data_IF_289329550629
#
_entry.id   IF_289329550629
#
_cell.length_a   1.000
_cell.length_b   1.000
_cell.length_c   1.000
_cell.angle_alpha   90.00
_cell.angle_beta   90.00
_cell.angle_gamma   90.00
#
_symmetry.space_group_name_H-M   'P 1'
#
loop_
_entity.id
_entity.type
_entity.pdbx_description
1 polymer ?
#
# COMPACT_ATOMS: atom_id res chain seq x y z
N UNK A 1 14.46 10.99 -1.89
CA UNK A 1 13.53 10.32 -0.87
C UNK A 1 12.22 10.12 -1.69
N UNK A 2 11.50 9.16 -1.24
CA UNK A 2 10.55 8.77 -1.16
C UNK A 2 9.73 10.09 -1.26
N UNK A 3 8.18 9.96 -2.65
CA UNK A 3 7.28 11.13 -1.83
C UNK A 3 6.43 10.65 -0.82
N UNK A 4 6.17 11.70 -0.11
CA UNK A 4 5.39 11.47 0.60
C UNK A 4 3.31 11.49 0.41
N UNK A 5 2.69 10.45 0.74
CA UNK A 5 1.55 11.06 0.23
C UNK A 5 0.71 11.61 0.08
N UNK A 6 0.90 12.96 1.17
CA UNK A 6 0.62 14.40 0.70
C UNK A 6 1.03 14.69 -0.25
N UNK A 7 2.43 15.08 -0.51
CA UNK A 7 2.55 15.25 -1.63
C UNK A 7 2.24 14.38 -3.38
N UNK A 8 2.26 13.41 -3.09
CA UNK A 8 1.49 12.87 -4.42
C UNK A 8 0.36 12.87 -4.32
N UNK A 9 -1.12 13.48 -3.70
CA UNK A 9 -2.06 14.05 -3.21
C UNK A 9 -2.12 15.40 -4.09
N UNK A 10 -1.36 16.24 -3.53
CA UNK A 10 -0.97 17.67 -4.13
C UNK A 10 -0.51 17.63 -5.56
N UNK A 11 0.09 16.47 -5.79
CA UNK A 11 0.49 16.28 -7.40
C UNK A 11 -0.74 16.24 -8.37
N UNK A 12 -1.35 15.04 -8.08
CA UNK A 12 -2.99 14.38 -8.43
C UNK A 12 -3.51 15.67 -8.55
N UNK A 13 -3.84 16.69 -7.67
CA UNK A 13 -5.06 17.96 -7.75
C UNK A 13 -4.63 18.42 -8.82
N UNK A 14 -3.02 19.18 -8.56
CA UNK A 14 -2.77 19.83 -9.93
C UNK A 14 -2.99 19.50 -11.31
N UNK A 15 -2.45 18.07 -11.44
CA UNK A 15 -2.56 17.03 -12.53
C UNK A 15 -4.13 16.95 -13.07
N UNK A 16 -4.83 16.61 -12.18
CA UNK A 16 -6.56 16.65 -12.48
C UNK A 16 -7.08 17.65 -13.08
N UNK A 17 -6.41 19.39 -12.38
CA UNK A 17 -6.80 20.72 -12.94
C UNK A 17 -6.66 20.47 -14.23
N UNK A 18 -4.83 20.45 -14.75
CA UNK A 18 -4.43 21.17 -15.98
C UNK A 18 -4.88 20.04 -16.83
N UNK A 19 -5.14 18.96 -16.74
CA UNK A 19 -5.61 17.57 -18.15
C UNK A 19 -7.04 17.86 -17.91
N UNK A 20 -8.10 18.36 -17.13
CA UNK A 20 -9.00 18.36 -17.28
C UNK A 20 -10.17 18.93 -18.68
N UNK A 21 -9.04 19.26 -19.95
CA UNK A 21 -10.26 19.32 -21.05
C UNK A 21 -9.12 18.69 -22.09
N UNK A 22 -8.16 17.43 -21.58
CA UNK A 22 -7.60 16.85 -22.12
C UNK A 22 -8.25 15.95 -23.23
N UNK A 23 -8.19 15.75 -24.33
CA UNK A 23 -9.59 14.29 -24.83
C UNK A 23 -8.79 14.07 -26.39
N UNK A 24 -7.80 14.54 -27.02
CA UNK A 24 -7.27 13.77 -28.08
C UNK A 24 -5.48 12.91 -28.01
N UNK A 25 -6.28 11.97 -28.41
CA UNK A 25 -4.98 10.48 -28.37
C UNK A 25 -4.09 11.08 -28.73
N UNK A 26 -3.88 11.34 -30.43
CA UNK A 26 -2.61 11.83 -30.83
C UNK A 26 -1.94 13.16 -30.27
N UNK A 27 -2.30 13.78 -30.14
CA UNK A 27 -1.60 15.15 -29.30
C UNK A 27 -1.59 14.88 -28.16
N UNK A 28 -1.99 14.50 -27.17
CA UNK A 28 -2.27 14.81 -25.52
C UNK A 28 -1.52 13.45 -24.91
N UNK A 29 -1.81 12.41 -25.33
CA UNK A 29 -1.49 10.97 -24.36
C UNK A 29 0.13 10.64 -23.91
N UNK A 30 0.53 11.07 -24.80
CA UNK A 30 2.10 11.14 -24.22
C UNK A 30 2.28 11.85 -23.54
N UNK A 31 2.07 13.25 -23.19
CA UNK A 31 2.54 13.86 -22.27
C UNK A 31 1.44 14.17 -21.36
N UNK A 32 0.10 13.59 -21.31
CA UNK A 32 -0.51 12.89 -19.99
C UNK A 32 0.07 11.94 -19.64
N UNK A 33 0.49 11.08 -20.00
CA UNK A 33 1.37 9.61 -19.13
C UNK A 33 2.75 10.27 -18.70
N UNK A 34 3.34 10.76 -19.20
CA UNK A 34 4.26 11.64 -18.58
C UNK A 34 4.37 12.23 -17.47
N UNK A 35 3.11 13.12 -17.63
CA UNK A 35 3.16 14.04 -16.01
C UNK A 35 2.30 13.17 -15.16
N UNK A 36 1.29 11.91 -15.18
CA UNK A 36 0.75 11.17 -14.92
C UNK A 36 1.82 10.19 -13.95
N UNK A 37 2.96 9.87 -14.73
CA UNK A 37 3.97 9.17 -13.63
C UNK A 37 4.75 10.12 -12.98
N UNK A 38 4.89 11.43 -13.24
CA UNK A 38 5.86 12.76 -12.63
C UNK A 38 4.62 12.93 -11.32
N UNK A 39 3.48 12.82 -10.99
CA UNK A 39 2.37 12.47 -9.72
C UNK A 39 3.09 11.69 -8.98
N UNK A 40 3.76 10.49 -9.29
CA UNK A 40 4.44 9.19 -8.28
C UNK A 40 5.38 9.82 -8.37
N UNK A 41 6.27 10.80 -9.07
CA UNK A 41 7.43 11.45 -9.10
C UNK A 41 8.89 10.33 -9.77
N UNK A 42 7.93 9.38 -10.70
CA UNK A 42 8.18 8.29 -11.63
C UNK A 42 8.83 9.22 -13.10
N UNK A 43 9.97 9.28 -13.44
CA UNK A 43 10.78 10.03 -14.26
C UNK A 43 10.31 9.07 -16.13
N UNK A 44 10.39 9.90 -16.87
CA UNK A 44 10.46 9.35 -18.28
C UNK A 44 11.32 7.96 -18.30
N UNK A 45 12.33 8.19 -17.90
CA UNK A 45 13.65 7.36 -18.42
C UNK A 45 13.84 5.64 -17.64
N UNK A 46 12.81 5.80 -16.28
CA UNK A 46 12.41 5.06 -15.55
C UNK A 46 11.11 3.80 -15.75
N UNK A 47 10.23 4.65 -16.45
CA UNK A 47 9.28 3.97 -17.29
C UNK A 47 9.63 3.41 -18.36
N UNK A 48 8.97 2.38 -18.66
CA UNK A 48 9.37 1.68 -19.77
C UNK A 48 8.78 2.09 -21.14
N UNK A 49 8.44 1.64 -22.50
CA UNK A 49 8.85 2.01 -23.74
C UNK A 49 7.46 2.35 -23.80
N UNK A 50 7.26 3.76 -24.34
CA UNK A 50 5.96 4.25 -25.33
C UNK A 50 6.19 3.88 -26.42
N UNK A 51 5.09 3.87 -27.27
CA UNK A 51 4.40 3.53 -28.58
C UNK A 51 5.19 1.37 -28.78
N UNK A 52 4.96 0.82 -28.02
CA UNK A 52 5.70 0.00 -27.53
C UNK A 52 5.29 -0.80 -28.91
N UNK A 53 6.00 -1.43 -30.03
CA UNK A 53 5.17 -2.50 -30.80
C UNK A 53 5.67 -3.72 -30.73
N UNK A 54 4.06 -4.71 -30.81
CA UNK A 54 4.13 -6.22 -30.51
C UNK A 54 3.43 -6.35 -31.58
N UNK A 55 3.29 -7.51 -31.91
CA UNK A 55 2.45 -8.83 -32.92
C UNK A 55 1.33 -9.31 -31.90
N UNK A 56 0.32 -8.91 -32.75
CA UNK A 56 -0.88 -9.76 -32.20
C UNK A 56 -1.09 -11.09 -32.61
N UNK A 57 -2.10 -11.64 -32.02
CA UNK A 57 -2.65 -12.86 -32.33
C UNK A 57 -3.08 -13.48 -34.15
N UNK A 58 -3.24 -12.54 -34.95
CA UNK A 58 -3.47 -12.65 -36.40
C UNK A 58 -1.78 -12.35 -36.95
N UNK A 59 -0.89 -11.86 -36.39
CA UNK A 59 0.23 -11.48 -37.00
C UNK A 59 0.89 -10.18 -37.28
N UNK A 60 -0.91 -9.63 -37.02
CA UNK A 60 -1.05 -8.18 -37.35
C UNK A 60 -0.08 -7.43 -36.22
N UNK A 61 0.82 -6.25 -36.39
CA UNK A 61 1.32 -5.33 -36.00
C UNK A 61 0.31 -4.79 -34.91
N UNK A 62 1.00 -4.23 -33.72
CA UNK A 62 -0.15 -3.80 -32.92
C UNK A 62 0.79 -2.70 -32.21
N UNK A 63 0.46 -1.59 -31.44
CA UNK A 63 1.72 -0.60 -30.61
C UNK A 63 0.65 -0.13 -29.36
N UNK A 64 1.32 -0.73 -28.47
CA UNK A 64 0.79 -0.05 -26.49
C UNK A 64 1.28 1.01 -26.71
N UNK A 65 0.11 2.36 -26.10
CA UNK A 65 0.93 3.13 -25.51
C UNK A 65 1.70 3.36 -24.98
N UNK A 66 1.91 2.86 -23.65
CA UNK A 66 3.09 2.26 -22.60
C UNK A 66 2.97 0.75 -21.75
N UNK A 67 4.20 0.42 -22.27
CA UNK A 67 4.53 -0.63 -21.39
C UNK A 67 5.29 -0.59 -20.36
N UNK A 68 5.07 -0.80 -19.75
CA UNK A 68 6.30 -0.53 -18.20
C UNK A 68 6.14 -2.44 -18.14
N UNK A 69 7.51 -2.76 -18.66
CA UNK A 69 7.43 -4.61 -17.98
C UNK A 69 7.52 -5.28 -16.69
N UNK A 70 6.61 -5.81 -16.78
CA UNK A 70 6.52 -6.45 -15.56
C UNK A 70 5.62 -5.56 -14.76
N UNK A 71 4.79 -4.38 -14.77
CA UNK A 71 4.64 -3.90 -13.73
C UNK A 71 3.04 -3.21 -14.44
N UNK A 72 3.45 -2.62 -15.23
CA UNK A 72 1.92 -1.96 -16.14
C UNK A 72 1.72 -1.29 -17.79
N UNK A 73 0.40 -1.96 -18.33
CA UNK A 73 0.15 -1.42 -19.62
C UNK A 73 -1.03 -0.30 -19.37
N UNK A 74 -0.53 0.67 -20.48
CA UNK A 74 -1.41 1.66 -20.34
C UNK A 74 -1.42 1.75 -21.72
N UNK A 75 -3.05 1.67 -22.21
CA UNK A 75 -3.73 1.86 -23.36
C UNK A 75 -5.04 3.33 -23.44
N UNK A 76 -4.69 4.37 -24.10
CA UNK A 76 -5.13 5.55 -23.92
C UNK A 76 -6.03 5.63 -25.15
N UNK A 77 -7.40 6.06 -24.94
CA UNK A 77 -8.75 6.44 -26.15
C UNK A 77 -8.53 7.96 -25.92
N UNK A 78 -9.02 8.77 -27.45
CA UNK A 78 -9.80 10.23 -27.42
C UNK A 78 -11.05 10.18 -26.48
N UNK A 79 -11.19 11.24 -25.74
CA UNK A 79 -12.21 11.09 -25.02
C UNK A 79 -13.63 10.71 -25.28
N UNK A 80 -14.40 10.14 -24.28
CA UNK A 80 -15.59 9.29 -24.42
C UNK A 80 -15.80 8.20 -25.49
N UNK A 81 -14.77 7.71 -25.78
CA UNK A 81 -14.59 6.43 -26.76
C UNK A 81 -14.48 5.04 -25.16
N UNK A 82 -14.99 4.05 -26.45
CA UNK A 82 -15.18 2.93 -24.94
C UNK A 82 -14.19 1.78 -24.71
N UNK A 83 -13.74 2.42 -23.51
CA UNK A 83 -12.73 1.54 -22.66
C UNK A 83 -13.03 0.16 -22.68
N UNK A 84 -14.01 -0.92 -22.63
CA UNK A 84 -14.09 -1.96 -22.66
C UNK A 84 -13.55 -2.79 -23.79
N UNK A 85 -13.53 -2.04 -25.26
CA UNK A 85 -12.46 -2.19 -26.38
C UNK A 85 -11.09 -2.10 -25.65
N UNK A 86 -10.66 -1.01 -25.58
CA UNK A 86 -9.50 -0.79 -24.96
C UNK A 86 -9.10 -1.74 -24.06
N UNK A 87 -9.61 -2.33 -22.83
CA UNK A 87 -9.05 -3.63 -22.30
C UNK A 87 -8.80 -4.57 -23.31
N UNK A 88 -9.88 -4.88 -23.95
CA UNK A 88 -9.77 -6.44 -24.44
C UNK A 88 -8.57 -6.01 -25.81
N UNK A 89 -8.48 -4.79 -26.39
CA UNK A 89 -6.90 -4.50 -26.91
C UNK A 89 -5.77 -4.89 -26.15
N UNK A 90 -5.73 -4.12 -24.94
CA UNK A 90 -4.98 -4.46 -24.20
C UNK A 90 -4.24 -5.72 -23.52
N UNK A 91 -5.22 -6.68 -23.57
CA UNK A 91 -5.04 -8.25 -23.15
C UNK A 91 -4.66 -8.91 -24.69
N UNK A 92 -5.33 -8.48 -25.57
CA UNK A 92 -4.61 -9.00 -26.46
C UNK A 92 -3.39 -8.73 -27.16
N UNK A 93 -2.40 -7.65 -26.46
CA UNK A 93 -1.27 -7.36 -26.49
C UNK A 93 -0.45 -7.65 -25.77
N UNK A 94 -0.90 -8.23 -24.54
CA UNK A 94 -0.20 -9.58 -23.54
C UNK A 94 0.44 -11.33 -23.97
N UNK A 95 -0.58 -11.08 -25.11
CA UNK A 95 -0.25 -12.65 -25.44
C UNK A 95 1.21 -12.93 -26.48
N UNK A 96 1.59 -10.98 -26.84
CA UNK A 96 2.33 -10.94 -28.02
C UNK A 96 3.98 -10.62 -27.11
N UNK A 97 3.55 -10.81 -25.76
CA UNK A 97 4.79 -10.07 -24.91
C UNK A 97 5.31 -11.61 -23.63
N UNK A 98 6.66 -11.15 -23.97
CA UNK A 98 7.29 -12.59 -22.73
C UNK A 98 6.78 -12.39 -21.49
N UNK A 99 6.58 -13.89 -20.88
CA UNK A 99 6.16 -14.06 -19.16
C UNK A 99 7.01 -13.03 -18.50
N UNK A 100 8.15 -12.29 -18.75
CA UNK A 100 8.92 -11.60 -18.02
C UNK A 100 8.31 -10.06 -18.09
N UNK A 101 7.62 -9.61 -19.39
CA UNK A 101 7.38 -8.41 -19.57
C UNK A 101 6.09 -7.95 -19.47
N UNK A 102 5.17 -9.37 -18.81
CA UNK A 102 3.46 -9.62 -18.87
C UNK A 102 3.15 -8.45 -17.81
N UNK A 103 2.70 -7.87 -17.62
CA UNK A 103 2.54 -6.46 -16.90
C UNK A 103 1.28 -7.01 -15.78
N UNK A 104 1.55 -6.94 -14.35
CA UNK A 104 0.84 -7.25 -13.40
C UNK A 104 -0.63 -5.89 -13.29
N UNK A 105 -0.51 -4.87 -13.69
CA UNK A 105 -1.22 -4.10 -13.95
C UNK A 105 -1.89 -3.48 -15.54
N UNK A 106 -3.30 -3.32 -15.83
CA UNK A 106 -3.79 -2.27 -17.07
C UNK A 106 -4.57 -1.20 -16.84
N UNK A 107 -3.67 -0.65 -17.18
CA UNK A 107 -4.84 0.80 -17.06
C UNK A 107 -5.31 1.18 -18.04
N UNK A 108 -6.70 1.57 -18.61
CA UNK A 108 -6.82 2.26 -19.92
C UNK A 108 -7.94 3.75 -19.33
N UNK A 109 -7.73 4.23 -19.85
CA UNK A 109 -8.21 5.73 -20.21
C UNK A 109 -8.75 6.81 -20.97
N UNK A 110 -9.67 7.15 -21.55
CA UNK A 110 -10.00 8.41 -22.32
C UNK A 110 -10.14 9.66 -21.86
N UNK A 111 -9.11 9.82 -20.47
CA UNK A 111 -8.55 11.13 -20.19
C UNK A 111 -9.28 11.42 -19.45
N UNK A 112 -10.57 10.91 -18.93
CA UNK A 112 -11.66 12.01 -18.20
C UNK A 112 -12.31 10.46 -17.46
N UNK A 113 -12.17 9.55 -17.78
CA UNK A 113 -12.40 7.95 -17.08
C UNK A 113 -10.79 7.06 -17.17
N UNK A 114 -10.71 6.51 -15.97
CA UNK A 114 -9.88 5.36 -15.30
C UNK A 114 -10.00 4.15 -15.11
N UNK A 115 -9.54 3.30 -15.67
CA UNK A 115 -10.35 1.81 -15.51
C UNK A 115 -8.55 0.98 -15.35
N UNK A 116 -8.08 0.92 -14.10
CA UNK A 116 -7.28 0.06 -13.51
C UNK A 116 -8.07 -1.50 -13.02
N UNK A 117 -7.60 -2.06 -13.66
CA UNK A 117 -7.32 -3.68 -14.00
C UNK A 117 -6.05 -3.91 -13.13
N UNK A 118 -6.32 -4.88 -11.79
CA UNK A 118 -5.47 -5.39 -11.32
C UNK A 118 -5.58 -7.20 -12.05
N UNK A 119 -4.88 -7.62 -12.69
CA UNK A 119 -4.73 -8.96 -13.28
C UNK A 119 -4.17 -10.16 -12.29
N UNK A 120 -3.49 -9.79 -11.18
CA UNK A 120 -3.25 -11.05 -9.49
C UNK A 120 -4.60 -10.79 -9.20
N UNK A 121 -5.02 -10.16 -8.52
CA UNK A 121 -6.46 -10.05 -7.86
C UNK A 121 -7.47 -9.99 -8.77
N UNK A 122 -7.48 -10.16 -10.24
CA UNK A 122 -8.55 -10.07 -11.13
C UNK A 122 -9.62 -8.93 -10.60
N UNK A 123 -9.45 -7.59 -10.30
CA UNK A 123 -10.14 -6.56 -9.89
C UNK A 123 -10.08 -5.66 -10.55
N UNK A 124 -11.35 -4.67 -11.13
CA UNK A 124 -11.32 -3.59 -11.30
C UNK A 124 -11.39 -2.20 -10.36
N UNK A 125 -10.82 -1.07 -10.47
CA UNK A 125 -10.97 0.10 -10.25
C UNK A 125 -11.60 1.02 -11.00
N UNK A 126 -12.94 1.84 -11.22
CA UNK A 126 -13.45 2.91 -12.20
C UNK A 126 -13.20 4.09 -11.65
N UNK A 127 -12.60 4.90 -11.65
CA UNK A 127 -13.02 6.38 -11.62
C UNK A 127 -12.53 7.61 -12.14
N UNK A 128 -12.96 8.80 -11.73
CA UNK A 128 -12.37 10.07 -12.78
C UNK A 128 -11.09 10.74 -12.82
N UNK A 129 -10.77 11.35 -13.74
CA UNK A 129 -9.56 12.42 -13.31
C UNK A 129 -9.46 13.37 -12.08
N UNK A 130 -11.08 13.89 -12.28
CA UNK A 130 -10.84 14.47 -10.83
C UNK A 130 -10.93 14.10 -9.45
N UNK A 131 -11.14 12.59 -9.94
CA UNK A 131 -11.24 11.77 -7.95
C UNK A 131 -9.63 11.53 -7.80
N UNK A 132 -8.70 11.54 -9.11
CA UNK A 132 -7.43 10.88 -9.00
C UNK A 132 -7.00 11.46 -7.62
N UNK A 133 -6.48 12.37 -6.95
CA UNK A 133 -6.37 12.72 -5.27
C UNK A 133 -7.03 11.49 -4.71
N UNK A 134 -7.70 10.62 -4.69
CA UNK A 134 -9.04 9.92 -3.50
C UNK A 134 -8.13 8.39 -3.96
N UNK A 135 -8.04 8.60 -5.65
CA UNK A 135 -7.52 6.95 -6.19
C UNK A 135 -5.79 6.48 -6.40
N UNK A 136 -5.18 7.84 -5.71
CA UNK A 136 -3.61 7.64 -6.08
C UNK A 136 -3.09 6.35 -5.23
N UNK A 137 -3.79 5.97 -4.03
CA UNK A 137 -3.15 5.29 -3.47
C UNK A 137 -3.02 3.46 -4.33
N UNK A 138 -4.16 3.12 -4.84
CA UNK A 138 -4.00 1.85 -5.77
C UNK A 138 -2.86 2.21 -6.86
N UNK A 139 -2.48 3.24 -7.31
CA UNK A 139 -0.88 2.96 -7.79
C UNK A 139 0.21 2.90 -6.97
N UNK A 140 -0.03 2.15 -5.62
CA UNK A 140 1.03 2.06 -4.99
C UNK A 140 2.45 1.09 -5.17
N UNK A 141 2.06 0.31 -5.68
CA UNK A 141 2.96 -0.68 -5.93
C UNK A 141 3.88 -0.40 -7.12
N UNK A 142 3.35 1.19 -8.34
CA UNK A 142 4.58 1.71 -8.84
C UNK A 142 5.26 2.00 -8.45
N UNK A 143 5.33 2.63 -7.24
CA UNK A 143 6.42 2.85 -5.97
C UNK A 143 7.25 2.37 -5.13
N UNK A 144 6.81 0.58 -5.54
CA UNK A 144 7.58 -0.24 -4.70
C UNK A 144 6.64 -0.47 -3.68
N UNK A 145 5.89 0.05 -3.39
CA UNK A 145 4.45 -0.46 -2.13
C UNK A 145 4.18 -1.83 -2.62
N UNK A 146 4.24 -2.80 -1.83
CA UNK A 146 4.04 -4.09 -1.98
C UNK A 146 2.48 -4.05 -1.25
N UNK A 147 1.60 -4.04 -2.16
CA UNK A 147 0.34 -4.40 -1.43
C UNK A 147 0.30 -5.40 -0.57
N UNK A 148 0.60 -4.87 0.78
CA UNK A 148 -0.01 -5.68 1.46
C UNK A 148 -1.83 -6.24 2.09
N UNK A 149 -1.97 -6.84 1.31
CA UNK A 149 -3.55 -7.02 1.38
C UNK A 149 -3.54 -7.89 2.89
N UNK A 150 -3.69 -7.15 4.35
CA UNK A 150 -4.21 -7.21 5.06
C UNK A 150 -5.56 -7.46 4.58
N UNK A 151 -6.40 -8.13 4.22
CA UNK A 151 -7.52 -9.69 4.03
C UNK A 151 -8.10 -9.04 5.36
N UNK A 152 -9.66 -8.36 5.22
CA UNK A 152 -9.99 -7.58 6.64
C UNK A 152 -11.06 -8.62 7.35
N UNK A 153 -10.77 -10.24 6.45
CA UNK A 153 -11.12 -11.56 7.05
C UNK A 153 -10.34 -12.85 6.78
N UNK A 154 -8.96 -12.22 7.52
CA UNK A 154 -8.14 -13.53 7.85
C UNK A 154 -8.74 -14.22 9.17
N UNK A 155 -9.31 -15.45 8.94
CA UNK A 155 -9.18 -16.29 10.41
C UNK A 155 -8.69 -16.03 11.50
N UNK A 156 -7.59 -16.02 11.18
CA UNK A 156 -6.69 -15.55 12.38
C UNK A 156 -6.71 -13.81 12.71
N UNK A 157 -7.00 -12.96 11.90
CA UNK A 157 -6.95 -11.32 12.52
C UNK A 157 -8.49 -11.03 13.51
N UNK A 158 -9.36 -12.07 12.92
CA UNK A 158 -10.77 -12.36 14.21
C UNK A 158 -11.02 -12.67 15.21
N UNK A 159 -9.97 -14.44 14.64
CA UNK A 159 -9.62 -14.85 16.60
C UNK A 159 -8.72 -14.35 17.70
N UNK A 160 -7.87 -13.49 16.64
CA UNK A 160 -6.88 -12.32 18.01
C UNK A 160 -7.54 -11.71 18.18
N UNK A 161 -8.48 -10.39 17.29
CA UNK A 161 -9.44 -9.47 18.12
C UNK A 161 -10.31 -10.20 19.28
N UNK A 162 -10.77 -11.67 18.81
CA UNK A 162 -11.53 -12.36 20.26
C UNK A 162 -11.13 -12.29 21.25
N UNK A 163 -9.38 -13.01 20.89
CA UNK A 163 -8.30 -12.65 21.88
C UNK A 163 -8.27 -11.80 22.70
N UNK A 164 -8.36 -10.57 22.14
CA UNK A 164 -8.18 -9.10 22.82
C UNK A 164 -9.19 -8.66 23.15
N UNK A 165 -10.55 -8.91 22.73
CA UNK A 165 -11.79 -9.18 24.21
C UNK A 165 -11.92 -9.70 24.97
N UNK A 166 -11.80 -11.25 25.03
CA UNK A 166 -11.58 -11.51 26.34
C UNK A 166 -10.15 -11.59 27.37
N UNK A 167 -9.06 -10.93 26.76
CA UNK A 167 -7.95 -10.51 28.08
C UNK A 167 -9.11 -9.08 28.66
N UNK A 168 -9.38 -8.09 27.67
CA UNK A 168 -10.39 -7.32 28.22
C UNK A 168 -11.11 -7.52 29.33
N UNK A 169 -12.09 -8.58 28.77
CA UNK A 169 -13.16 -8.97 30.09
C UNK A 169 -12.73 -9.61 31.61
N UNK A 170 -11.69 -10.10 31.34
CA UNK A 170 -10.77 -10.81 32.10
C UNK A 170 -10.11 -9.68 33.27
N UNK A 171 -9.57 -8.54 32.62
CA UNK A 171 -9.04 -7.53 33.22
C UNK A 171 -9.72 -6.68 33.92
N UNK A 172 -11.08 -6.82 33.30
CA UNK A 172 -12.74 -6.12 34.00
C UNK A 172 -12.77 -6.66 35.25
N UNK A 173 -13.13 -8.06 35.11
CA UNK A 173 -13.66 -8.66 35.94
C UNK A 173 -13.05 -9.18 37.45
N UNK A 174 -11.62 -8.80 37.40
CA UNK A 174 -10.75 -8.75 38.69
C UNK A 174 -10.90 -7.35 38.57
N UNK A 175 -10.96 -6.36 38.57
CA UNK A 175 -10.84 -5.01 38.97
C UNK A 175 -10.44 -3.43 38.34
N UNK A 176 -9.76 -4.29 37.06
CA UNK A 176 -8.94 -2.89 36.35
C UNK A 176 -9.90 -2.67 35.21
N UNK A 177 -10.27 -1.21 35.60
CA UNK A 177 -11.49 -0.93 34.46
C UNK A 177 -11.20 0.43 34.12
N UNK A 178 -12.31 0.59 33.33
CA UNK A 178 -12.32 2.59 32.83
C UNK A 178 -11.42 2.90 32.03
N UNK A 179 -10.68 4.09 31.73
CA UNK A 179 -10.09 4.87 30.81
C UNK A 179 -8.78 3.91 30.61
N UNK A 180 -8.20 3.36 32.20
CA UNK A 180 -6.66 2.62 32.64
C UNK A 180 -6.56 1.34 31.87
N UNK A 181 -7.79 0.92 31.63
CA UNK A 181 -7.81 -0.34 30.99
C UNK A 181 -7.92 -0.37 29.28
N UNK A 182 -8.35 0.92 29.07
CA UNK A 182 -8.67 1.03 27.21
C UNK A 182 -7.34 1.46 27.30
N UNK A 183 -6.69 2.17 27.91
CA UNK A 183 -4.74 2.60 27.57
C UNK A 183 -4.16 1.53 27.37
N UNK A 184 -4.16 0.32 28.41
CA UNK A 184 -3.73 -0.41 28.60
C UNK A 184 -3.22 -1.81 27.35
N UNK A 185 -4.83 -1.91 27.19
CA UNK A 185 -5.04 -2.60 25.94
C UNK A 185 -4.48 -1.98 24.27
N UNK A 186 -4.57 -1.02 24.30
CA UNK A 186 -4.40 -0.20 23.18
C UNK A 186 -2.65 -0.30 23.16
N UNK A 187 -1.70 0.21 24.26
CA UNK A 187 -0.35 -0.20 24.36
C UNK A 187 -0.12 -1.68 24.21
N UNK A 188 -0.63 -2.56 24.45
CA UNK A 188 -0.51 -4.16 24.23
C UNK A 188 -0.64 -4.35 22.80
N UNK A 189 -1.68 -3.91 22.16
CA UNK A 189 -2.02 -4.02 20.55
C UNK A 189 -0.59 -3.52 19.77
N UNK A 190 -0.70 -2.06 20.52
CA UNK A 190 0.79 -1.60 19.55
C UNK A 190 2.14 -2.29 19.92
N UNK A 191 1.96 -2.67 20.84
CA UNK A 191 3.66 -3.52 20.89
C UNK A 191 3.95 -4.56 20.55
N UNK A 192 1.84 -5.35 19.98
CA UNK A 192 2.21 -6.57 19.12
C UNK A 192 2.45 -6.69 18.12
N UNK A 193 1.72 -5.30 17.51
CA UNK A 193 2.06 -4.51 15.88
C UNK A 193 3.46 -3.92 15.62
N UNK A 194 4.16 -3.42 16.78
CA UNK A 194 5.59 -3.18 16.61
C UNK A 194 6.68 -3.76 16.27
N UNK A 195 6.29 -5.39 17.16
CA UNK A 195 7.52 -6.13 16.75
C UNK A 195 7.38 -7.12 15.20
N UNK A 196 6.23 -7.04 14.70
CA UNK A 196 5.42 -7.46 13.65
C UNK A 196 6.20 -6.47 12.25
N UNK A 197 6.00 -5.48 12.81
CA UNK A 197 6.75 -4.09 11.68
C UNK A 197 8.30 -3.91 11.95
N UNK A 198 8.88 -2.88 11.62
CA UNK A 198 10.27 -2.71 11.93
C UNK A 198 9.97 -1.71 12.54
N UNK A 199 9.76 -1.28 13.77
CA UNK A 199 9.53 -0.28 14.72
C UNK A 199 10.41 -0.99 16.09
N UNK A 200 9.39 -2.60 16.52
CA UNK A 200 10.78 -3.21 17.28
C UNK A 200 11.42 -4.40 16.20
N UNK A 201 12.66 -5.02 16.89
CA UNK A 201 12.80 -5.90 16.95
C UNK A 201 11.86 -7.40 16.46
N UNK A 202 12.45 -8.31 15.22
CA UNK A 202 11.22 -9.06 15.01
C UNK A 202 11.68 -9.93 16.66
N UNK A 203 9.85 -10.28 17.12
CA UNK A 203 9.67 -10.77 18.39
C UNK A 203 10.44 -10.11 19.71
N UNK A 204 10.44 -8.88 19.84
CA UNK A 204 11.55 -8.45 20.85
C UNK A 204 10.74 -8.66 22.11
N UNK A 205 9.27 -8.42 21.62
CA UNK A 205 8.20 -7.96 22.78
C UNK A 205 7.89 -9.27 23.47
N UNK A 206 7.53 -10.58 22.88
CA UNK A 206 7.01 -11.67 23.07
C UNK A 206 8.46 -12.41 23.54
N UNK A 207 9.83 -12.11 23.26
CA UNK A 207 10.95 -12.67 24.07
C UNK A 207 11.00 -11.88 25.05
N UNK A 208 11.05 -10.46 25.35
CA UNK A 208 10.75 -9.70 26.62
C UNK A 208 9.80 -10.47 27.73
N UNK A 209 8.93 -10.80 27.39
CA UNK A 209 7.50 -11.71 28.32
C UNK A 209 8.25 -13.11 28.77
N UNK A 210 8.85 -13.68 27.54
CA UNK A 210 9.13 -15.32 27.45
C UNK A 210 10.42 -14.96 28.73
N UNK A 211 11.07 -14.20 28.49
CA UNK A 211 12.74 -14.55 29.13
C UNK A 211 12.54 -13.79 30.50
N UNK A 212 12.09 -12.35 30.96
CA UNK A 212 12.01 -11.40 31.71
C UNK A 212 10.66 -11.61 32.87
N UNK A 213 9.92 -12.59 32.53
CA UNK A 213 8.50 -12.88 33.55
C UNK A 213 7.80 -14.32 33.99
N UNK A 214 7.63 -14.65 34.67
CA UNK A 214 7.64 -15.42 35.48
C UNK A 214 6.60 -16.19 34.67
N UNK A 215 7.07 -17.97 34.67
CA UNK A 215 5.62 -18.67 33.57
C UNK A 215 4.36 -18.64 34.52
N UNK A 216 4.32 -18.16 36.01
CA UNK A 216 3.18 -18.02 36.63
C UNK A 216 2.21 -16.65 36.53
N UNK A 217 2.94 -15.82 35.87
CA UNK A 217 2.66 -14.61 35.49
C UNK A 217 2.51 -12.98 36.61
N UNK A 218 3.11 -13.79 37.87
CA UNK A 218 2.85 -13.00 39.02
C UNK A 218 3.57 -11.51 39.09
N UNK A 219 4.52 -11.59 37.92
CA UNK A 219 5.51 -10.24 37.97
C UNK A 219 5.02 -9.45 36.18
N UNK A 220 4.32 -10.32 35.53
CA UNK A 220 3.90 -9.64 34.46
C UNK A 220 3.47 -8.36 34.42
N UNK A 221 2.78 -7.87 34.81
CA UNK A 221 1.97 -6.25 35.10
C UNK A 221 2.89 -5.32 35.83
N UNK A 222 4.01 -5.71 36.45
CA UNK A 222 5.21 -4.71 36.98
C UNK A 222 6.09 -4.61 35.68
N UNK A 223 6.65 -5.83 35.02
CA UNK A 223 7.20 -5.65 33.92
C UNK A 223 6.92 -4.76 32.97
N UNK A 224 5.90 -5.16 32.54
CA UNK A 224 4.77 -4.65 31.37
C UNK A 224 5.18 -2.52 31.85
N UNK A 225 4.46 -2.75 32.77
CA UNK A 225 4.86 -1.05 33.44
C UNK A 225 5.95 -0.58 32.91
N UNK A 226 6.91 -1.26 34.17
CA UNK A 226 8.55 -0.84 33.37
C UNK A 226 9.02 -0.67 32.02
N UNK A 227 8.25 -1.83 31.09
CA UNK A 227 8.37 -0.77 29.62
C UNK A 227 7.57 0.26 29.09
N UNK A 228 6.30 0.09 29.48
CA UNK A 228 5.55 1.61 29.35
C UNK A 228 6.03 2.55 29.26
N UNK A 229 7.08 3.15 30.79
CA UNK A 229 7.96 3.98 31.21
C UNK A 229 9.16 4.50 30.20
N UNK A 230 9.66 3.00 29.67
CA UNK A 230 11.15 2.96 28.45
C UNK A 230 10.34 3.64 27.73
N UNK A 231 9.33 2.99 27.25
CA UNK A 231 8.72 3.73 25.58
C UNK A 231 8.38 5.31 25.69
N UNK A 232 7.77 5.42 27.07
CA UNK A 232 7.90 7.19 27.13
C UNK A 232 8.85 8.08 27.67
N UNK A 233 10.35 7.71 27.69
CA UNK A 233 11.16 7.89 28.18
C UNK A 233 12.34 8.16 26.70
N UNK A 234 12.84 9.37 26.50
CA UNK A 234 13.69 9.34 25.55
C UNK A 234 15.39 8.29 25.87
N UNK A 235 16.37 8.15 24.90
CA UNK A 235 17.24 7.29 25.07
C UNK A 235 18.00 8.28 26.00
N UNK A 236 18.37 8.88 25.66
CA UNK A 236 19.45 10.06 26.56
C UNK A 236 18.97 10.45 27.84
N UNK A 237 17.73 10.23 27.70
CA UNK A 237 17.37 9.91 29.95
C UNK A 237 17.03 8.82 30.74
N UNK A 238 17.25 7.69 30.06
CA UNK A 238 17.27 6.38 30.33
C UNK A 238 17.89 6.50 31.06
N UNK A 239 18.11 5.35 32.60
CA UNK A 239 18.92 4.84 33.73
C UNK A 239 20.13 4.29 32.95
N UNK A 240 21.63 4.73 33.18
CA UNK A 240 22.73 4.00 32.54
C UNK A 240 22.68 2.28 33.20
N UNK A 241 21.63 1.77 33.91
CA UNK A 241 21.83 0.76 34.19
C UNK A 241 20.42 0.31 34.03
N UNK A 242 19.78 0.13 33.05
CA UNK A 242 18.48 -0.16 33.04
C UNK A 242 18.99 -1.79 32.20
N UNK A 243 18.09 -2.25 32.17
CA UNK A 243 18.26 -3.90 31.50
C UNK A 243 18.33 -3.46 29.79
N UNK A 244 19.38 -4.18 29.72
CA UNK A 244 19.93 -4.21 27.41
C UNK A 244 18.94 -4.34 27.15
N UNK A 245 17.61 -5.58 27.25
CA UNK A 245 16.35 -5.69 26.17
C UNK A 245 15.75 -4.77 26.26
N UNK A 246 15.63 -3.81 27.27
CA UNK A 246 15.06 -2.44 27.13
C UNK A 246 15.72 -1.33 26.89
N UNK A 247 17.17 -1.86 26.76
CA UNK A 247 18.05 -0.06 26.44
C UNK A 247 18.00 -0.13 24.92
N UNK A 248 17.66 -1.11 24.25
CA UNK A 248 17.12 -1.34 22.85
C UNK A 248 16.30 -0.26 21.78
#
# INVERSE_FOLDING_TARGET
MPLSWNEIKDRALKFSQEWADAAREEADAKSFLEEFFNVFGISRKRVGTFEHRVKKMDDSDGYIDMLWKGTILIEMKSRGKNLDRAYQQAIEYTHGLEQHELPKYILVSDFENFHLYDLEDKSLIEFKLNDLINNVQHFGYLLGYQKKVYKEEDPANIEAAELMGKLHDRLKEIGYTGHPLEVYLVRLLFCLFAEDTTIFEKQQFQEYIEHRTHVDGSDLAAKLQELFQVLNTPKEQRFKNLDEQLAE
#
